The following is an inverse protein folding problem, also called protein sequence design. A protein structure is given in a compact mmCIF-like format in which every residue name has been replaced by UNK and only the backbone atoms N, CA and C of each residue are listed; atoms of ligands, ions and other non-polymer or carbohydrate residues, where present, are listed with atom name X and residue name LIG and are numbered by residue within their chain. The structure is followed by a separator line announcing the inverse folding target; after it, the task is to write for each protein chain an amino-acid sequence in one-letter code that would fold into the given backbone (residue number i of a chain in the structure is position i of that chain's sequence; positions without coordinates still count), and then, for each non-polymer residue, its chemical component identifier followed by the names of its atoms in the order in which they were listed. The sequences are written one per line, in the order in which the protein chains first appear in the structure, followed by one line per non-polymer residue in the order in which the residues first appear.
data_IF_736130989700
#
_entry.id   IF_736130989700
#
_cell.length_a   1.000
_cell.length_b   1.000
_cell.length_c   1.000
_cell.angle_alpha   90.00
_cell.angle_beta   90.00
_cell.angle_gamma   90.00
#
_symmetry.space_group_name_H-M   'P 1'
#
loop_
_entity.id
_entity.type
_entity.pdbx_description
1 polymer ?
#
# COMPACT_ATOMS: atom_id res chain seq x y z
N UNK A 1 -15.89 0.34 33.11
CA UNK A 1 -16.04 0.86 31.83
C UNK A 1 -15.08 1.73 31.34
N UNK A 2 -14.34 1.69 30.23
CA UNK A 2 -13.20 2.70 29.23
C UNK A 2 -13.69 3.53 29.09
N UNK A 3 -13.52 4.58 29.27
CA UNK A 3 -13.73 6.07 29.38
C UNK A 3 -14.37 6.27 27.61
N UNK A 4 -15.85 6.28 27.25
CA UNK A 4 -16.39 7.14 26.14
C UNK A 4 -14.62 8.08 25.45
N UNK A 5 -14.47 8.65 25.99
CA UNK A 5 -13.01 9.51 25.85
C UNK A 5 -11.79 8.99 24.84
N UNK A 6 -11.26 7.81 25.44
CA UNK A 6 -10.08 6.93 24.89
C UNK A 6 -10.43 6.39 23.15
N UNK A 7 -11.36 5.78 23.41
CA UNK A 7 -11.73 5.08 22.17
C UNK A 7 -12.11 6.15 21.26
N UNK A 8 -12.85 7.66 21.42
CA UNK A 8 -13.42 8.59 21.05
C UNK A 8 -11.85 9.46 20.11
N UNK A 9 -10.86 9.29 21.01
CA UNK A 9 -9.17 9.97 20.66
C UNK A 9 -8.57 9.33 19.90
N UNK A 10 -8.47 7.67 19.84
CA UNK A 10 -8.08 6.76 18.92
C UNK A 10 -8.93 6.63 17.87
N UNK A 11 -9.79 7.14 17.92
CA UNK A 11 -10.75 7.84 16.12
C UNK A 11 -10.11 8.73 15.47
N UNK A 12 -10.07 9.78 16.41
CA UNK A 12 -10.01 11.07 16.13
C UNK A 12 -8.38 11.30 15.42
N UNK A 13 -7.71 10.31 16.20
CA UNK A 13 -6.21 10.44 15.18
C UNK A 13 -5.98 9.20 14.46
N UNK A 14 -6.96 8.42 14.16
CA UNK A 14 -6.64 7.38 13.09
C UNK A 14 -7.16 8.15 11.82
N UNK A 15 -8.63 9.25 11.83
CA UNK A 15 -9.14 9.67 11.03
C UNK A 15 -8.19 10.87 10.31
N UNK A 16 -7.62 11.82 11.54
CA UNK A 16 -6.39 12.48 11.46
C UNK A 16 -5.77 12.30 10.85
N UNK A 17 -4.96 11.06 10.78
CA UNK A 17 -3.80 10.52 9.67
C UNK A 17 -4.10 10.68 8.68
N UNK A 18 -5.51 9.09 8.56
CA UNK A 18 -5.94 9.08 7.86
C UNK A 18 -6.35 10.38 6.49
N UNK A 19 -7.26 10.90 7.01
CA UNK A 19 -7.01 12.46 6.12
C UNK A 19 -5.65 13.46 6.30
N UNK A 20 -4.95 13.86 6.19
CA UNK A 20 -3.20 14.15 6.44
C UNK A 20 -2.93 13.72 5.42
N UNK A 21 -2.97 11.56 5.16
CA UNK A 21 -2.32 11.41 3.75
C UNK A 21 -3.00 11.24 2.98
N UNK A 22 -4.40 11.00 3.14
CA UNK A 22 -5.49 11.25 1.20
C UNK A 22 -5.52 12.05 1.06
N UNK A 23 -5.47 13.65 1.48
CA UNK A 23 -5.41 15.05 0.69
C UNK A 23 -4.69 14.83 -0.05
N UNK A 24 -2.98 14.23 0.22
CA UNK A 24 -2.18 14.47 -1.05
C UNK A 24 -2.62 14.02 -2.13
N UNK A 25 -3.30 12.67 -1.92
CA UNK A 25 -3.54 11.61 -2.94
C UNK A 25 -4.80 11.99 -3.89
N UNK A 26 -5.73 12.92 -2.97
CA UNK A 26 -6.85 13.69 -3.74
C UNK A 26 -6.47 15.00 -4.67
N UNK A 27 -5.16 15.54 -3.92
CA UNK A 27 -4.82 16.45 -4.60
C UNK A 27 -4.25 16.14 -6.03
N UNK A 28 -3.20 14.99 -6.29
CA UNK A 28 -2.95 14.28 -6.87
C UNK A 28 -3.81 13.95 -7.99
N UNK A 29 -5.28 13.24 -8.11
CA UNK A 29 -6.24 12.56 -8.01
C UNK A 29 -7.07 14.09 -9.12
N UNK A 30 -7.15 14.93 -8.47
CA UNK A 30 -7.60 16.30 -9.08
C UNK A 30 -6.40 17.10 -10.05
N UNK A 31 -5.34 16.92 -10.03
CA UNK A 31 -4.51 17.55 -10.78
C UNK A 31 -4.54 17.03 -12.69
N UNK A 32 -4.51 15.34 -11.68
CA UNK A 32 -4.65 14.49 -13.00
C UNK A 32 -6.02 14.40 -14.28
N UNK A 33 -7.18 14.36 -13.78
CA UNK A 33 -8.08 14.81 -13.99
C UNK A 33 -8.52 16.44 -14.65
N UNK A 34 -7.91 17.03 -14.00
CA UNK A 34 -7.73 18.76 -14.64
C UNK A 34 -6.85 18.64 -15.59
N UNK A 35 -6.17 17.68 -16.13
CA UNK A 35 -5.15 17.71 -16.79
C UNK A 35 -4.31 18.21 -16.74
N UNK A 36 -3.67 19.06 -15.72
CA UNK A 36 -2.18 20.07 -15.08
C UNK A 36 -1.18 19.86 -15.48
N UNK A 37 -0.73 20.41 -17.15
CA UNK A 37 0.24 20.48 -17.78
C UNK A 37 1.47 19.98 -16.71
N UNK A 38 2.17 20.89 -15.48
CA UNK A 38 3.17 20.14 -14.88
C UNK A 38 3.17 19.05 -14.47
N UNK A 39 1.91 18.41 -14.34
CA UNK A 39 1.74 17.07 -13.78
C UNK A 39 2.60 16.12 -15.01
N UNK A 40 1.47 15.99 -15.95
CA UNK A 40 1.59 15.31 -17.52
C UNK A 40 2.88 15.67 -17.83
N UNK A 41 3.72 16.83 -18.01
CA UNK A 41 4.94 17.03 -18.61
C UNK A 41 5.86 16.21 -17.90
N UNK A 42 5.63 16.47 -16.28
CA UNK A 42 6.94 15.28 -15.49
C UNK A 42 6.50 13.83 -15.43
N UNK A 43 5.29 13.17 -15.50
CA UNK A 43 4.96 12.10 -15.71
C UNK A 43 5.23 11.75 -17.16
N UNK A 44 5.18 12.18 -17.79
CA UNK A 44 5.33 11.96 -19.75
C UNK A 44 7.04 11.76 -19.73
N UNK A 45 7.75 13.15 -19.53
CA UNK A 45 9.21 13.14 -19.51
C UNK A 45 10.24 11.64 -18.43
N UNK A 46 10.02 11.26 -17.28
CA UNK A 46 10.03 10.33 -16.26
C UNK A 46 9.65 9.02 -17.04
N UNK A 47 8.40 8.89 -17.53
CA UNK A 47 7.71 7.36 -18.37
C UNK A 47 9.23 6.98 -19.41
N UNK A 48 9.38 8.30 -20.42
CA UNK A 48 10.09 8.31 -21.10
C UNK A 48 11.40 8.04 -21.14
N UNK A 49 12.38 8.52 -20.10
CA UNK A 49 13.22 8.73 -19.51
C UNK A 49 13.59 7.02 -18.96
N UNK A 50 12.84 6.28 -18.29
CA UNK A 50 12.45 5.02 -18.01
C UNK A 50 12.41 4.30 -18.86
N UNK A 51 11.88 3.87 -19.84
CA UNK A 51 12.04 3.52 -20.78
C UNK A 51 13.26 3.50 -21.57
N UNK A 52 13.81 4.26 -22.41
CA UNK A 52 14.77 4.73 -22.69
C UNK A 52 16.16 3.65 -21.66
N UNK A 53 16.21 4.25 -20.40
CA UNK A 53 17.25 3.71 -20.10
C UNK A 53 16.85 1.91 -19.67
N UNK A 54 15.79 1.48 -19.93
CA UNK A 54 16.13 0.03 -20.02
C UNK A 54 15.87 -0.41 -21.64
N UNK A 55 15.31 -0.19 -22.38
CA UNK A 55 15.25 -0.15 -23.82
C UNK A 55 16.43 -1.33 -24.12
N UNK A 56 17.97 -0.95 -24.00
CA UNK A 56 19.12 -1.84 -24.62
C UNK A 56 19.38 -2.59 -23.58
N UNK A 57 18.43 -2.73 -22.62
CA UNK A 57 18.91 -3.79 -21.49
C UNK A 57 17.63 -4.93 -20.74
N UNK A 58 18.25 -6.35 -22.25
CA UNK A 58 16.93 -7.10 -22.34
C UNK A 58 16.67 -8.41 -20.98
N UNK A 59 17.91 -8.15 -20.00
CA UNK A 59 17.81 -9.29 -18.93
C UNK A 59 17.33 -8.27 -17.78
N UNK A 60 17.52 -6.77 -18.08
CA UNK A 60 16.50 -5.70 -17.10
C UNK A 60 15.02 -6.16 -17.36
N UNK A 61 14.79 -5.90 -18.93
CA UNK A 61 13.20 -6.22 -18.91
C UNK A 61 12.56 -7.41 -18.40
N UNK A 62 13.21 -8.74 -18.66
CA UNK A 62 13.51 -9.96 -17.78
C UNK A 62 13.06 -9.57 -16.99
N UNK A 63 13.62 -9.31 -15.83
CA UNK A 63 13.94 -9.19 -14.62
C UNK A 63 12.33 -8.04 -14.21
N UNK A 64 12.00 -7.32 -15.15
CA UNK A 64 10.80 -6.56 -14.45
C UNK A 64 9.49 -7.38 -14.44
N UNK A 65 9.64 -7.92 -15.76
CA UNK A 65 8.38 -8.35 -16.38
C UNK A 65 8.17 -9.73 -14.89
N UNK A 66 9.03 -10.59 -14.77
CA UNK A 66 9.10 -11.56 -13.52
C UNK A 66 8.87 -10.64 -12.32
N UNK A 67 9.66 -9.53 -12.23
CA UNK A 67 8.90 -9.31 -10.76
C UNK A 67 7.70 -8.42 -10.70
N UNK A 68 7.28 -8.24 -12.30
CA UNK A 68 5.74 -7.97 -12.22
C UNK A 68 4.37 -9.19 -11.86
N UNK A 69 4.87 -10.28 -12.21
CA UNK A 69 4.26 -11.52 -11.39
C UNK A 69 4.33 -11.70 -10.53
N UNK A 70 5.49 -12.03 -10.04
CA UNK A 70 5.64 -12.27 -8.10
C UNK A 70 4.96 -11.16 -7.43
N UNK A 71 5.16 -9.93 -7.75
CA UNK A 71 4.64 -8.81 -6.97
C UNK A 71 2.70 -8.01 -7.16
N UNK A 72 1.88 -9.13 -8.14
CA UNK A 72 0.49 -8.60 -7.92
C UNK A 72 0.24 -9.11 -7.27
N UNK A 73 -1.35 -8.14 -6.89
CA UNK A 73 -1.87 -7.53 -5.81
C UNK A 73 -2.53 -9.26 -5.43
N UNK A 74 -2.47 -9.95 -5.99
CA UNK A 74 -3.59 -11.23 -5.50
C UNK A 74 -2.61 -11.71 -4.74
N UNK A 75 -1.03 -12.06 -5.01
CA UNK A 75 0.24 -12.89 -4.70
C UNK A 75 0.37 -11.84 -3.15
N UNK A 76 0.10 -10.90 -3.08
CA UNK A 76 0.33 -10.00 -1.81
C UNK A 76 -0.96 -10.16 -1.04
N UNK A 77 -2.23 -10.46 -1.29
CA UNK A 77 -3.43 -10.61 -0.32
C UNK A 77 -3.00 -12.41 -0.11
N UNK A 78 -2.52 -13.08 -0.97
CA UNK A 78 -2.68 -14.75 -0.31
C UNK A 78 -1.41 -15.00 0.47
N UNK A 79 -0.24 -14.39 -0.18
CA UNK A 79 0.89 -14.33 0.99
C UNK A 79 0.81 -13.86 2.00
N UNK A 80 0.03 -12.89 2.38
CA UNK A 80 -0.03 -11.91 3.37
C UNK A 80 -1.29 -12.95 4.72
N UNK A 81 -2.24 -13.51 3.48
CA UNK A 81 -2.99 -14.27 4.30
C UNK A 81 -2.72 -15.25 4.66
N UNK A 82 -1.96 -16.49 4.08
CA UNK A 82 -1.14 -17.31 4.46
C UNK A 82 -0.27 -16.94 6.32
N UNK A 83 0.39 -16.00 5.73
CA UNK A 83 1.39 -15.30 7.16
C UNK A 83 -0.15 -15.17 8.49
N UNK A 84 -0.61 -14.35 8.08
CA UNK A 84 -2.14 -13.93 8.96
C UNK A 84 -2.39 -15.45 9.33
N UNK A 85 -2.75 -16.22 9.11
CA UNK A 85 -3.51 -17.67 8.94
C UNK A 85 -2.30 -18.73 9.73
N UNK A 86 -1.50 -18.19 10.00
CA UNK A 86 -0.09 -18.55 10.22
C UNK A 86 -0.20 -18.16 11.41
N UNK A 87 -0.03 -16.97 11.73
CA UNK A 87 0.54 -15.51 12.66
C UNK A 87 -1.07 -16.37 13.82
N UNK A 88 -2.73 -16.59 13.11
CA UNK A 88 -3.40 -16.65 14.37
C UNK A 88 -3.27 -18.15 14.93
N UNK A 89 -2.87 -19.26 13.87
CA UNK A 89 -2.88 -20.20 14.61
C UNK A 89 -1.82 -20.76 15.34
N UNK A 90 -0.76 -19.99 15.00
CA UNK A 90 0.42 -20.72 15.72
C UNK A 90 1.03 -19.46 17.02
N UNK A 91 0.30 -18.63 17.15
CA UNK A 91 1.09 -17.31 17.58
C UNK A 91 -0.40 -16.66 18.42
N UNK A 92 -1.70 -17.37 18.31
CA UNK A 92 -2.36 -16.92 19.05
C UNK A 92 -3.10 -15.38 18.75
N UNK A 93 -2.84 -14.94 18.30
CA UNK A 93 -2.62 -13.28 17.62
C UNK A 93 -4.17 -13.28 16.86
N UNK A 94 -5.01 -13.96 16.80
CA UNK A 94 -6.37 -13.89 16.18
C UNK A 94 -6.81 -12.64 15.75
N UNK A 95 -6.94 -11.60 16.86
CA UNK A 95 -7.66 -10.10 16.73
C UNK A 95 -6.44 -9.45 15.44
N UNK A 96 -5.50 -9.70 15.87
CA UNK A 96 -4.46 -8.94 15.25
C UNK A 96 -4.46 -9.59 13.30
N UNK A 97 -4.29 -10.91 13.29
CA UNK A 97 -4.10 -11.69 12.13
C UNK A 97 -5.13 -11.20 11.12
N UNK A 98 -6.92 -10.77 11.72
CA UNK A 98 -8.15 -10.36 11.24
C UNK A 98 -7.92 -9.73 10.49
N UNK A 99 -7.45 -8.35 11.56
CA UNK A 99 -7.35 -7.01 11.49
C UNK A 99 -6.60 -7.03 9.99
N UNK A 100 -5.41 -7.90 9.93
CA UNK A 100 -4.11 -7.23 8.73
C UNK A 100 -4.76 -7.74 7.90
N UNK A 101 -5.45 -8.95 7.63
CA UNK A 101 -6.09 -9.69 6.17
C UNK A 101 -6.95 -8.96 5.51
N UNK A 102 -8.22 -8.66 6.50
CA UNK A 102 -9.22 -7.33 6.36
C UNK A 102 -8.67 -6.22 6.01
N UNK A 103 -7.62 -5.93 6.12
CA UNK A 103 -6.52 -4.66 5.27
C UNK A 103 -6.45 -4.65 4.05
N UNK A 104 -5.18 -5.79 3.84
CA UNK A 104 -5.09 -6.39 2.66
C UNK A 104 -6.28 -6.14 1.61
N UNK A 105 -7.25 -6.90 2.47
CA UNK A 105 -8.30 -7.33 0.82
C UNK A 105 -9.37 -5.97 0.85
N UNK A 106 -9.61 -4.94 1.32
CA UNK A 106 -10.36 -3.64 1.96
C UNK A 106 -9.17 -2.59 0.89
N UNK A 107 -8.10 -2.88 1.27
CA UNK A 107 -7.15 -2.07 0.43
C UNK A 107 -6.59 -2.58 -1.11
N UNK A 108 -7.32 -3.69 -1.51
CA UNK A 108 -7.39 -4.09 -2.93
C UNK A 108 -9.31 -3.41 -3.46
N UNK A 109 -9.86 -3.55 -2.49
CA UNK A 109 -11.23 -3.32 -2.97
C UNK A 109 -10.97 -1.75 -3.26
N UNK A 110 -10.09 -1.39 -2.31
CA UNK A 110 -10.23 0.65 -2.46
C UNK A 110 -9.48 0.88 -3.78
N UNK A 111 -8.55 -0.21 -4.08
CA UNK A 111 -7.54 0.07 -5.13
C UNK A 111 -8.51 0.04 -6.33
N UNK A 112 -9.17 -0.50 -6.79
CA UNK A 112 -10.49 -1.11 -7.90
C UNK A 112 -11.07 -0.03 -8.01
N UNK A 113 -11.77 0.77 -6.54
CA UNK A 113 -13.11 1.81 -6.69
C UNK A 113 -12.15 3.43 -7.20
N UNK A 114 -11.27 3.55 -6.47
CA UNK A 114 -10.34 4.63 -6.95
C UNK A 114 -10.15 4.50 -8.71
N UNK A 115 -9.45 3.48 -9.10
CA UNK A 115 -9.37 3.60 -10.62
C UNK A 115 -10.33 3.77 -11.40
N UNK A 116 -11.70 3.50 -10.58
CA UNK A 116 -12.95 3.60 -11.78
C UNK A 116 -13.36 5.15 -11.48
N UNK A 117 -13.21 6.23 -10.14
CA UNK A 117 -13.53 7.07 -9.54
C UNK A 117 -12.40 8.07 -10.67
N UNK A 118 -11.10 7.73 -11.02
CA UNK A 118 -9.94 8.66 -11.40
C UNK A 118 -10.26 8.39 -13.50
N UNK A 119 -9.95 7.12 -13.75
CA UNK A 119 -10.21 7.03 -14.99
C UNK A 119 -9.12 7.16 -15.92
N UNK A 120 -8.06 7.68 -15.40
CA UNK A 120 -6.78 8.01 -16.04
C UNK A 120 -6.51 6.91 -16.78
N UNK A 121 -6.40 7.24 -18.05
CA UNK A 121 -5.83 5.93 -18.98
C UNK A 121 -4.18 6.02 -18.61
N UNK A 122 -3.51 5.00 -19.00
CA UNK A 122 -2.31 4.67 -19.16
C UNK A 122 -1.29 5.31 -19.89
N UNK A 123 -0.06 4.75 -19.94
CA UNK A 123 1.36 5.79 -20.39
C UNK A 123 0.99 5.07 -22.17
N UNK A 124 0.55 6.24 -23.29
CA UNK A 124 0.74 5.08 -24.27
C UNK A 124 2.08 5.38 -24.97
N UNK A 125 2.99 4.50 -25.27
CA UNK A 125 4.27 4.35 -25.59
C UNK A 125 4.26 3.65 -26.04
N UNK A 126 5.14 3.69 -27.34
CA UNK A 126 5.86 2.54 -28.60
C UNK A 126 6.78 1.59 -28.30
N UNK A 127 6.27 0.60 -28.50
CA UNK A 127 7.17 -0.47 -27.74
C UNK A 127 7.03 -1.01 -25.99
N UNK A 128 5.89 -0.66 -25.61
CA UNK A 128 5.86 -1.14 -24.58
C UNK A 128 6.25 -2.57 -23.98
N UNK A 129 6.98 -2.37 -23.32
CA UNK A 129 7.90 -3.75 -22.87
C UNK A 129 6.58 -4.71 -22.47
N UNK A 130 5.32 -4.38 -21.99
CA UNK A 130 4.55 -5.15 -21.59
C UNK A 130 3.22 -4.26 -21.26
N UNK A 131 2.12 -5.33 -21.10
CA UNK A 131 0.81 -4.57 -21.46
C UNK A 131 -0.19 -4.67 -20.01
N UNK A 132 -0.74 -3.56 -20.03
CA UNK A 132 -1.28 -3.90 -18.41
C UNK A 132 -3.19 -3.57 -18.70
N UNK A 133 -4.11 -4.38 -18.45
CA UNK A 133 -5.75 -3.79 -18.80
C UNK A 133 -5.88 -2.72 -17.56
N UNK A 134 -7.12 -2.14 -18.00
CA UNK A 134 -7.68 -0.97 -17.25
C UNK A 134 -6.86 0.39 -16.92
N UNK A 135 -7.46 1.43 -15.67
CA UNK A 135 -7.05 2.47 -15.61
C UNK A 135 -5.86 3.18 -14.97
N UNK A 136 -4.97 3.54 -15.15
CA UNK A 136 -3.79 3.50 -14.66
C UNK A 136 -3.91 4.38 -13.42
N UNK A 137 -4.20 5.18 -12.84
CA UNK A 137 -4.37 5.82 -11.47
C UNK A 137 -5.58 5.45 -10.34
N UNK A 138 -4.95 4.90 -9.16
CA UNK A 138 -4.08 4.83 -8.71
C UNK A 138 -3.27 3.38 -9.39
N UNK A 139 -1.38 3.09 -8.76
CA UNK A 139 -0.93 2.25 -9.08
C UNK A 139 -1.33 1.07 -8.02
N UNK A 140 -1.99 0.11 -8.41
CA UNK A 140 -2.65 -1.24 -7.81
C UNK A 140 -1.05 -1.85 -7.04
N UNK A 141 -0.23 -2.12 -8.12
CA UNK A 141 0.87 -2.96 -7.36
C UNK A 141 1.82 -1.86 -6.29
N UNK A 142 1.56 -0.64 -6.73
CA UNK A 142 2.26 0.51 -5.57
C UNK A 142 1.38 0.16 -4.30
N UNK A 143 0.47 0.48 -4.33
CA UNK A 143 -0.60 -0.06 -3.36
C UNK A 143 -0.52 -0.81 -2.55
N UNK A 144 -0.93 -1.90 -3.48
CA UNK A 144 -0.43 -3.68 -2.67
C UNK A 144 0.71 -3.58 -2.10
N UNK A 145 1.83 -2.71 -2.61
CA UNK A 145 3.37 -3.63 -1.70
C UNK A 145 3.32 -3.15 -0.45
N UNK A 146 2.88 -1.04 -1.05
CA UNK A 146 3.10 -0.11 0.61
C UNK A 146 1.95 -0.68 1.17
N UNK A 147 0.47 -1.23 1.33
CA UNK A 147 -0.47 -1.66 2.08
C UNK A 147 0.45 -3.03 3.25
N UNK A 148 1.05 -3.97 2.00
CA UNK A 148 1.12 -5.21 3.02
C UNK A 148 2.77 -4.76 3.08
N UNK A 149 3.55 -3.68 2.94
CA UNK A 149 5.03 -3.58 3.72
C UNK A 149 4.69 -2.77 5.20
N UNK A 150 3.81 -2.39 5.48
CA UNK A 150 2.88 -1.19 6.67
C UNK A 150 2.21 -3.07 7.31
N UNK A 151 1.13 -3.57 6.78
CA UNK A 151 0.15 -4.81 7.67
C UNK A 151 0.87 -5.84 8.33
N UNK A 152 1.82 -6.12 7.16
CA UNK A 152 2.27 -7.45 7.58
C UNK A 152 3.93 -7.07 8.42
N UNK A 153 4.08 -5.74 8.46
CA UNK A 153 5.15 -5.73 9.78
C UNK A 153 4.39 -5.62 10.83
N UNK A 154 3.51 -4.68 10.91
CA UNK A 154 3.01 -4.60 11.83
C UNK A 154 2.48 -5.56 12.72
N UNK A 155 1.82 -6.34 11.82
CA UNK A 155 1.27 -8.11 12.25
C UNK A 155 2.23 -8.74 13.11
N UNK A 156 3.54 -9.07 12.48
CA UNK A 156 4.87 -9.73 13.11
C UNK A 156 5.28 -8.45 13.96
N UNK A 157 5.23 -7.11 14.44
CA UNK A 157 5.88 -6.40 15.27
C UNK A 157 5.75 -7.15 16.72
N UNK A 158 4.88 -7.58 16.93
CA UNK A 158 5.21 -8.46 18.81
C UNK A 158 6.00 -9.68 18.69
N UNK A 159 6.28 -10.48 17.40
CA UNK A 159 7.16 -11.13 17.24
C UNK A 159 8.51 -11.14 17.18
N UNK A 160 8.95 -9.80 16.92
CA UNK A 160 10.23 -9.55 16.43
C UNK A 160 11.06 -9.25 17.58
N UNK A 161 12.35 -9.40 17.71
CA UNK A 161 13.50 -9.34 18.75
C UNK A 161 14.10 -7.59 17.89
N UNK A 162 14.92 -6.99 18.89
CA UNK A 162 15.45 -5.60 18.44
C UNK A 162 15.81 -5.39 17.24
N UNK A 163 16.93 -6.45 16.77
CA UNK A 163 17.71 -6.09 15.15
C UNK A 163 16.30 -6.47 13.90
N UNK A 164 15.11 -7.46 14.42
CA UNK A 164 14.46 -7.82 13.37
C UNK A 164 13.65 -6.53 13.07
N UNK A 165 13.30 -5.61 14.16
CA UNK A 165 12.12 -4.63 14.52
C UNK A 165 12.51 -3.29 13.79
N UNK A 166 14.46 -3.70 13.07
CA UNK A 166 15.09 -2.28 11.96
C UNK A 166 15.11 -3.05 11.11
N UNK A 167 15.06 -4.37 10.89
CA UNK A 167 15.64 -4.99 9.77
C UNK A 167 14.32 -5.57 8.64
N UNK A 168 13.45 -5.67 9.69
CA UNK A 168 11.72 -6.12 8.53
C UNK A 168 10.76 -5.03 8.07
N UNK A 169 10.71 -4.17 8.92
CA UNK A 169 10.32 -2.52 8.50
C UNK A 169 11.30 -2.03 6.79
N UNK A 170 12.66 -1.82 6.89
CA UNK A 170 13.20 -1.87 5.90
C UNK A 170 13.29 -2.34 5.07
N UNK A 171 13.34 -3.70 5.43
CA UNK A 171 13.30 -4.69 3.95
C UNK A 171 12.15 -4.51 2.69
N UNK A 172 11.07 -4.55 4.01
CA UNK A 172 9.99 -4.31 3.60
C UNK A 172 9.24 -3.17 2.93
N UNK A 173 9.86 -1.84 3.44
CA UNK A 173 9.99 -0.74 2.36
C UNK A 173 10.59 -0.38 1.03
N UNK A 174 12.09 -1.36 1.03
CA UNK A 174 12.64 -1.61 0.13
C UNK A 174 11.95 -2.39 -1.56
N UNK A 175 11.04 -3.60 -0.63
CA UNK A 175 10.28 -4.07 -1.58
C UNK A 175 9.55 -3.14 -2.29
N UNK A 176 9.01 -2.54 -1.22
CA UNK A 176 7.54 -1.17 -1.45
C UNK A 176 8.24 -0.76 -2.87
N UNK A 177 9.02 0.28 -2.64
CA UNK A 177 9.81 0.95 -3.36
C UNK A 177 10.18 0.11 -4.87
N UNK A 178 11.23 -0.55 -4.46
CA UNK A 178 11.33 -1.23 -5.71
C UNK A 178 10.33 -1.50 -6.51
N UNK A 179 8.82 -2.35 -6.42
CA UNK A 179 7.77 -2.60 -6.55
C UNK A 179 7.49 -1.36 -7.15
N UNK A 180 6.99 0.16 -6.23
CA UNK A 180 6.83 1.38 -6.94
C UNK A 180 7.92 1.84 -8.43
N UNK A 181 9.13 1.88 -8.18
CA UNK A 181 10.01 2.32 -9.36
C UNK A 181 9.42 1.56 -10.61
N UNK A 182 9.59 -0.27 -10.45
CA UNK A 182 9.78 -0.60 -11.76
C UNK A 182 8.22 -0.76 -12.47
N UNK A 183 7.11 -0.22 -12.03
CA UNK A 183 5.81 0.06 -12.58
C UNK A 183 6.01 1.41 -13.34
N UNK A 184 7.06 2.31 -13.71
CA UNK A 184 7.26 3.62 -14.24
C UNK A 184 8.26 2.69 -15.30
N UNK A 185 8.95 1.82 -14.86
CA UNK A 185 10.48 1.19 -15.87
C UNK A 185 9.60 0.25 -17.20
N UNK A 186 8.67 -0.16 -16.73
CA UNK A 186 8.02 -0.80 -17.90
C UNK A 186 7.20 -0.04 -18.56
N UNK A 187 6.98 1.22 -18.22
CA UNK A 187 6.02 2.22 -19.05
C UNK A 187 4.58 2.05 -19.04
N UNK A 188 3.82 1.45 -17.37
CA UNK A 188 2.50 0.93 -17.43
C UNK A 188 2.09 1.77 -16.57
N UNK A 189 2.94 2.77 -15.68
CA UNK A 189 2.18 3.52 -15.26
C UNK A 189 2.96 5.18 -14.97
N UNK A 190 2.54 6.10 -14.92
CA UNK A 190 3.02 7.66 -15.04
C UNK A 190 3.76 7.71 -12.70
N UNK A 191 4.65 8.08 -12.52
CA UNK A 191 5.07 8.59 -10.97
C UNK A 191 4.11 8.60 -10.26
N UNK A 192 3.05 9.42 -11.02
CA UNK A 192 2.13 10.31 -10.36
C UNK A 192 0.99 9.54 -9.80
N UNK A 193 1.26 8.29 -10.60
CA UNK A 193 0.11 6.79 -10.25
C UNK A 193 0.46 6.58 -8.92
N UNK A 194 2.04 6.18 -9.30
CA UNK A 194 2.82 5.10 -7.85
C UNK A 194 2.80 6.17 -6.93
N UNK A 195 3.26 7.38 -6.98
CA UNK A 195 2.66 8.20 -5.72
C UNK A 195 1.76 7.75 -4.88
N UNK A 196 1.10 8.17 -5.56
CA UNK A 196 -0.52 7.86 -5.28
C UNK A 196 -0.70 6.73 -5.09
N UNK A 197 -0.61 5.55 -5.09
CA UNK A 197 -1.09 4.26 -4.79
C UNK A 197 0.22 3.78 -3.55
N UNK A 198 1.34 4.00 -3.31
CA UNK A 198 2.46 4.58 -2.48
C UNK A 198 1.52 4.89 -0.99
N UNK A 199 1.08 5.85 -1.48
CA UNK A 199 0.63 7.17 -0.16
C UNK A 199 -0.89 6.45 0.67
N UNK A 200 -1.82 6.00 -0.59
CA UNK A 200 -2.87 5.24 -0.67
C UNK A 200 -2.92 4.36 0.51
N UNK A 201 -1.93 3.37 -0.08
CA UNK A 201 -1.99 1.99 0.24
C UNK A 201 -0.77 2.14 2.31
N UNK A 202 -0.10 3.30 2.54
CA UNK A 202 0.35 3.10 3.18
C UNK A 202 -0.61 3.63 4.31
N UNK A 203 -0.98 5.03 4.13
CA UNK A 203 -2.04 5.80 4.98
C UNK A 203 -3.22 4.77 5.15
N UNK A 204 -3.65 4.15 4.16
CA UNK A 204 -5.07 3.07 4.69
C UNK A 204 -4.44 1.91 5.76
N UNK A 205 -3.35 1.52 5.79
CA UNK A 205 -2.69 0.70 6.76
C UNK A 205 -2.44 1.21 7.85
N UNK A 206 -1.94 2.61 7.76
CA UNK A 206 -1.38 3.03 9.27
C UNK A 206 -2.78 3.45 9.87
N UNK A 207 -3.68 4.30 8.69
CA UNK A 207 -5.05 4.90 9.86
C UNK A 207 -6.20 3.44 10.17
N UNK A 208 -6.08 2.66 9.70
CA UNK A 208 -6.32 1.08 10.13
C UNK A 208 -6.41 0.45 11.00
N UNK A 209 -4.87 0.52 11.16
CA UNK A 209 -4.14 0.01 12.62
C UNK A 209 -4.04 1.02 13.59
N UNK A 210 -4.14 1.93 13.67
CA UNK A 210 -4.50 3.47 15.24
C UNK A 210 -5.67 3.23 15.42
N UNK A 211 -6.36 2.88 14.41
CA UNK A 211 -7.78 2.28 14.65
C UNK A 211 -8.25 1.02 15.56
N UNK A 212 -7.33 0.49 14.95
CA UNK A 212 -7.19 -1.36 15.62
C UNK A 212 -6.84 -1.43 17.21
N UNK A 213 -5.30 -0.79 16.97
CA UNK A 213 -5.13 -0.56 18.38
C UNK A 213 -5.92 0.31 19.54
N UNK A 214 -6.81 1.36 18.77
CA UNK A 214 -7.60 1.88 20.04
C UNK A 214 -8.66 1.44 20.21
N UNK A 215 -9.02 0.57 19.22
CA UNK A 215 -10.50 -0.53 20.08
C UNK A 215 -9.96 -1.67 20.62
N UNK A 216 -8.57 -2.26 20.63
CA UNK A 216 -8.36 -3.08 21.44
C UNK A 216 -7.53 -2.57 22.69
N UNK A 217 -7.03 -1.65 23.06
CA UNK A 217 -6.45 -1.19 24.21
C UNK A 217 -7.72 -0.68 25.30
N UNK A 218 -8.60 -0.71 25.00
CA UNK A 218 -9.84 0.06 25.58
C UNK A 218 -10.73 -1.75 26.16
N UNK A 219 -10.26 -2.32 25.52
CA UNK A 219 -10.78 -4.13 25.88
C UNK A 219 -10.24 -4.68 26.74
N UNK A 220 -8.84 -4.49 27.24
CA UNK A 220 -7.94 -4.90 28.30
C UNK A 220 -8.61 -4.67 29.45
N UNK A 221 -8.93 -3.41 30.14
CA UNK A 221 -8.37 -3.00 31.66
C UNK A 221 -9.52 -4.38 32.54
N UNK A 222 -8.87 -5.19 33.72
CA UNK A 222 -9.44 -5.64 34.14
C UNK A 222 -10.16 -4.74 35.44
N UNK A 223 -11.45 -5.69 35.57
CA UNK A 223 -12.57 -5.25 36.81
C UNK A 223 -11.63 -4.90 38.03
N UNK A 224 -12.02 -4.16 38.84
CA UNK A 224 -11.41 -3.79 39.83
C UNK A 224 -11.85 -5.29 41.14
N UNK A 225 -11.05 -5.97 41.56
CA UNK A 225 -11.37 -7.19 42.68
C UNK A 225 -11.91 -6.07 43.65
N UNK A 226 -13.38 -6.42 43.61
CA UNK A 226 -13.84 -5.48 44.69
C UNK A 226 -14.13 -6.26 46.01
N UNK A 227 -13.10 -6.62 46.84
CA UNK A 227 -12.63 -7.05 48.07
C UNK A 227 -13.70 -6.62 49.56
#
# INVERSE_FOLDING_TARGET
MPRSSDRTRALVRAGAFGLAGFLPVLVLAWLVRAEAPAVLDADQATVAAALEATRDLPALQTGLVVWQEVTQPRWVVLAGGLLCLWVWRRRGLGGRALWAFGTLVASWGLSVLAKEAVGRLRPQVDDAITAAPGFSFPSGHAMAAATGAVTLTLLVWPLLGPRARVAVPAVAATLALVTAAHRVMLGVHFPSDVVAGALLGATFAGASYLGYVGWTSTARIPEPEVR
#
